data_IF_554539772435
#
_entry.id   IF_554539772435
#
_cell.length_a   1.000
_cell.length_b   1.000
_cell.length_c   1.000
_cell.angle_alpha   90.00
_cell.angle_beta   90.00
_cell.angle_gamma   90.00
#
_symmetry.space_group_name_H-M   'P 1'
#
loop_
_entity.id
_entity.type
_entity.pdbx_description
1 polymer ?
#
# COMPACT_ATOMS: atom_id res chain seq x y z
N UNK A 1 4.74 -6.38 -15.71
CA UNK A 1 5.48 -5.91 -15.86
C UNK A 1 5.29 -5.31 -13.96
N UNK A 2 6.08 -5.18 -13.11
CA UNK A 2 5.80 -4.94 -11.55
C UNK A 2 6.73 -3.67 -11.58
N UNK A 3 5.46 -2.37 -11.27
CA UNK A 3 5.68 -1.04 -10.81
C UNK A 3 5.98 -0.54 -9.08
N UNK A 4 7.86 -0.88 -8.87
CA UNK A 4 7.90 -0.28 -7.35
C UNK A 4 8.03 0.60 -7.30
N UNK A 5 7.41 2.31 -8.01
CA UNK A 5 8.05 3.42 -8.11
C UNK A 5 6.53 4.24 -7.66
N UNK A 6 6.94 5.44 -7.26
CA UNK A 6 5.93 6.51 -7.08
C UNK A 6 4.44 6.44 -8.54
N UNK A 7 5.42 6.19 -9.88
CA UNK A 7 4.52 6.55 -10.98
C UNK A 7 2.94 5.80 -11.02
N UNK A 8 2.71 5.29 -10.18
CA UNK A 8 1.42 4.50 -9.82
C UNK A 8 0.49 3.67 -11.01
N UNK A 9 1.65 2.73 -11.53
CA UNK A 9 1.15 2.61 -13.18
C UNK A 9 0.27 0.77 -12.82
N UNK A 10 -1.02 0.67 -13.34
CA UNK A 10 -1.72 -0.30 -13.30
C UNK A 10 -2.47 -0.49 -12.04
N UNK A 11 -3.14 -1.24 -11.91
CA UNK A 11 -3.71 -2.02 -10.48
C UNK A 11 -2.79 -2.18 -9.05
N UNK A 12 -3.54 -1.40 -8.10
CA UNK A 12 -3.07 -2.08 -6.91
C UNK A 12 -2.57 -3.57 -6.73
N UNK A 13 -1.71 -4.00 -6.29
CA UNK A 13 -1.65 -5.33 -6.09
C UNK A 13 -0.69 -5.54 -4.60
N UNK A 14 -1.44 -6.56 -4.23
CA UNK A 14 -1.06 -6.66 -3.02
C UNK A 14 -0.90 -8.22 -2.90
N UNK A 15 -0.03 -9.38 -3.33
CA UNK A 15 -0.28 -10.30 -4.31
C UNK A 15 -1.05 -11.83 -2.94
N UNK A 16 -0.46 -11.60 -1.77
CA UNK A 16 -1.33 -12.47 -0.53
C UNK A 16 -3.15 -11.84 -0.65
N UNK A 17 -3.32 -10.75 -1.32
CA UNK A 17 -5.15 -10.19 -1.23
C UNK A 17 -5.56 -10.40 -2.29
N UNK A 18 -5.16 -10.41 -3.74
CA UNK A 18 -5.38 -9.76 -4.83
C UNK A 18 -4.39 -9.82 -5.95
N UNK A 19 -3.64 -11.11 -6.27
CA UNK A 19 -3.19 -11.45 -7.23
C UNK A 19 -3.77 -11.89 -8.28
N UNK A 20 -4.61 -13.37 -7.72
CA UNK A 20 -5.43 -13.58 -8.58
C UNK A 20 -5.95 -12.78 -9.59
N UNK A 21 -6.80 -11.55 -8.89
CA UNK A 21 -7.79 -10.82 -9.62
C UNK A 21 -7.02 -10.05 -10.82
N UNK A 22 -5.60 -9.93 -10.81
CA UNK A 22 -4.90 -9.13 -11.59
C UNK A 22 -3.59 -9.91 -12.64
N UNK A 23 -3.45 -11.37 -12.88
CA UNK A 23 -2.72 -12.21 -13.14
C UNK A 23 -2.66 -11.54 -14.80
N UNK A 24 -3.85 -11.03 -15.55
CA UNK A 24 -3.50 -10.70 -17.08
C UNK A 24 -3.36 -9.47 -17.20
N UNK A 25 -2.97 -8.74 -16.33
CA UNK A 25 -2.69 -7.27 -16.17
C UNK A 25 -1.35 -6.86 -16.43
N UNK A 26 -1.15 -6.12 -17.33
CA UNK A 26 0.14 -5.89 -18.27
C UNK A 26 1.31 -5.37 -17.42
N UNK A 27 0.85 -4.71 -16.13
CA UNK A 27 1.63 -3.73 -15.33
C UNK A 27 0.63 -3.91 -13.86
N UNK A 28 1.63 -4.41 -12.68
CA UNK A 28 1.14 -4.31 -11.46
C UNK A 28 1.51 -3.43 -10.88
N UNK A 29 0.62 -2.77 -10.03
CA UNK A 29 1.03 -1.61 -9.33
C UNK A 29 1.61 -2.34 -7.60
N UNK A 30 2.94 -2.36 -6.74
CA UNK A 30 2.85 -2.92 -6.21
C UNK A 30 2.78 -2.12 -4.74
N UNK A 31 2.07 -1.17 -4.52
CA UNK A 31 2.18 0.23 -3.49
C UNK A 31 3.16 0.64 -3.22
N UNK A 32 3.56 0.33 -1.74
CA UNK A 32 5.08 0.73 -1.23
C UNK A 32 4.96 -0.54 -0.24
N UNK A 33 6.47 0.02 -0.06
CA UNK A 33 7.31 -1.43 1.25
C UNK A 33 6.25 -1.33 2.19
N UNK A 34 5.87 0.15 2.79
CA UNK A 34 4.99 0.24 4.64
C UNK A 34 3.46 -0.31 3.60
N UNK A 35 2.89 -0.28 2.57
CA UNK A 35 1.68 -0.88 2.16
C UNK A 35 1.70 -2.33 2.47
N UNK A 36 2.53 -3.02 1.09
CA UNK A 36 3.23 -4.23 1.74
C UNK A 36 3.11 -4.91 2.80
N UNK A 37 3.38 -4.06 3.70
CA UNK A 37 3.70 -4.45 4.82
C UNK A 37 2.61 -5.06 5.96
N UNK A 38 1.73 -4.10 5.96
CA UNK A 38 0.49 -3.07 6.29
C UNK A 38 -1.10 -3.55 5.97
N UNK A 39 -1.04 -3.85 4.18
CA UNK A 39 -2.40 -4.19 3.74
C UNK A 39 -2.60 -5.15 3.85
N UNK A 40 -2.29 -6.84 4.10
CA UNK A 40 -2.68 -7.78 3.94
C UNK A 40 -3.03 -8.18 5.37
N UNK A 41 -2.95 -7.32 6.72
CA UNK A 41 -3.34 -7.48 7.71
C UNK A 41 -4.45 -6.69 8.36
N UNK A 42 -4.85 -5.43 7.60
CA UNK A 42 -6.71 -4.85 7.24
C UNK A 42 -7.49 -5.76 6.53
N UNK A 43 -6.58 -6.36 5.70
CA UNK A 43 -7.41 -7.48 4.42
C UNK A 43 -7.92 -8.54 5.56
N UNK A 44 -7.09 -8.83 6.23
CA UNK A 44 -7.16 -10.19 7.06
C UNK A 44 -8.34 -9.91 8.42
N UNK A 45 -8.21 -8.34 8.93
CA UNK A 45 -9.43 -8.00 9.67
C UNK A 45 -10.26 -7.76 8.78
N UNK A 46 -10.34 -6.96 7.71
CA UNK A 46 -11.78 -6.85 6.95
C UNK A 46 -12.72 -8.35 6.89
N UNK A 47 -11.99 -9.10 6.48
CA UNK A 47 -12.67 -10.71 6.65
C UNK A 47 -13.43 -11.36 7.50
N UNK A 48 -13.21 -10.66 8.53
CA UNK A 48 -13.84 -10.50 10.02
C UNK A 48 -14.98 -10.33 10.32
N UNK A 49 -15.06 -8.98 9.69
CA UNK A 49 -16.07 -7.71 9.72
C UNK A 49 -15.43 -6.44 9.10
N UNK A 50 -16.35 -4.84 9.46
CA UNK A 50 -16.68 -4.07 8.89
C UNK A 50 -15.33 -3.16 9.20
N UNK A 51 -14.34 -3.22 8.74
CA UNK A 51 -13.18 -1.64 8.82
C UNK A 51 -13.28 -0.54 8.73
N UNK A 52 -14.09 0.17 9.36
CA UNK A 52 -14.66 1.67 9.19
C UNK A 52 -12.94 2.52 8.97
N UNK A 53 -12.02 2.39 9.60
CA UNK A 53 -10.76 3.33 9.44
C UNK A 53 -9.64 2.29 9.63
N UNK A 54 -8.63 2.51 8.82
CA UNK A 54 -7.26 2.10 9.26
C UNK A 54 -6.08 2.76 8.94
N UNK A 55 -5.18 2.55 10.30
CA UNK A 55 -4.27 3.85 10.59
C UNK A 55 -3.19 2.93 10.17
N UNK A 56 -1.83 3.47 9.45
CA UNK A 56 -0.72 3.12 9.62
C UNK A 56 0.40 3.92 10.35
N UNK A 57 1.58 3.71 11.03
CA UNK A 57 2.52 4.48 11.26
C UNK A 57 3.86 3.72 10.95
N UNK A 58 4.49 4.18 10.46
CA UNK A 58 6.22 3.54 9.80
C UNK A 58 7.23 4.18 10.57
N UNK A 59 7.85 4.00 10.54
CA UNK A 59 9.50 4.25 11.23
C UNK A 59 10.62 3.66 9.97
N UNK A 60 11.18 4.25 9.56
CA UNK A 60 12.49 3.86 8.53
C UNK A 60 14.04 4.45 9.32
N UNK A 61 14.67 3.65 8.74
CA UNK A 61 16.40 4.43 9.38
C UNK A 61 16.10 5.44 8.16
N UNK A 62 16.90 6.16 8.57
CA UNK A 62 17.14 7.60 7.55
C UNK A 62 18.74 6.90 6.79
N UNK A 63 19.43 6.28 7.17
CA UNK A 63 19.96 5.88 6.46
C UNK A 63 19.76 4.68 5.31
N UNK A 64 18.49 3.87 5.41
CA UNK A 64 17.87 3.61 4.27
C UNK A 64 17.23 4.08 3.42
N UNK A 65 16.88 5.27 4.02
CA UNK A 65 15.79 6.39 3.13
C UNK A 65 16.40 6.97 2.28
N UNK A 66 16.49 6.84 0.53
CA UNK A 66 17.47 7.36 -0.48
C UNK A 66 16.31 8.93 -0.19
N UNK A 67 17.33 9.66 -1.13
CA UNK A 67 17.18 10.95 -1.56
C UNK A 67 15.61 11.19 -1.95
N UNK A 68 15.16 9.69 -3.17
CA UNK A 68 14.04 9.89 -3.82
C UNK A 68 12.78 9.63 -2.66
N UNK A 69 13.14 8.52 -1.59
CA UNK A 69 12.18 8.28 -0.84
C UNK A 69 11.92 9.64 -0.22
N UNK A 70 12.70 10.78 0.47
CA UNK A 70 12.98 11.77 1.41
C UNK A 70 11.73 12.88 0.07
N UNK A 71 11.77 13.13 -1.04
CA UNK A 71 11.29 13.96 -1.86
C UNK A 71 9.46 13.53 -2.26
N UNK A 72 9.54 11.87 -2.16
CA UNK A 72 8.05 11.58 -2.52
C UNK A 72 7.64 11.11 -1.04
N UNK A 73 7.90 11.60 -0.28
CA UNK A 73 7.07 11.27 0.77
C UNK A 73 5.55 11.18 1.34
N UNK A 74 4.98 12.23 0.43
CA UNK A 74 3.60 12.24 0.43
C UNK A 74 2.91 11.65 -0.55
N UNK A 75 3.27 11.27 -1.63
CA UNK A 75 2.92 10.35 -2.48
C UNK A 75 2.88 9.17 -1.70
N UNK A 76 4.26 8.57 -0.86
CA UNK A 76 4.13 7.44 -0.21
C UNK A 76 2.76 7.16 0.09
N UNK A 77 2.83 8.16 1.11
CA UNK A 77 1.66 7.78 2.50
C UNK A 77 0.28 7.98 1.84
N UNK A 78 0.21 8.91 0.89
CA UNK A 78 -1.57 8.97 -0.43
C UNK A 78 -1.51 7.29 -0.37
N UNK A 79 -0.39 6.60 -1.37
CA UNK A 79 -0.38 5.58 -1.89
C UNK A 79 -0.97 4.37 -0.90
N UNK A 80 -0.26 4.44 0.22
CA UNK A 80 -0.64 3.72 1.28
C UNK A 80 -1.45 3.68 1.92
N UNK A 81 -2.40 4.77 2.28
CA UNK A 81 -3.67 5.17 2.57
C UNK A 81 -4.84 4.47 1.34
N UNK A 82 -4.86 4.72 -0.06
CA UNK A 82 -5.37 4.45 -0.94
C UNK A 82 -5.83 2.87 -0.98
N UNK A 83 -4.36 2.52 -0.98
CA UNK A 83 -4.23 0.95 -0.67
C UNK A 83 -5.04 0.25 0.15
N UNK A 84 -5.09 0.67 1.73
CA UNK A 84 -5.46 -0.06 2.64
C UNK A 84 -7.23 0.57 2.32
N UNK A 85 -7.68 1.33 1.79
CA UNK A 85 -9.38 1.07 1.22
C UNK A 85 -9.13 0.15 0.02
N UNK A 86 -9.07 0.58 -1.21
CA UNK A 86 -9.04 -0.50 -2.27
C UNK A 86 -8.28 -1.92 -2.58
N UNK A 87 -7.50 -1.91 -1.56
CA UNK A 87 -7.13 -3.65 -1.43
C UNK A 87 -7.13 -4.10 0.13
N UNK A 88 -7.32 -3.12 0.99
CA UNK A 88 -7.18 -3.79 2.24
C UNK A 88 -8.85 -3.66 2.52
N UNK A 89 -9.55 -3.61 1.85
CA UNK A 89 -10.93 -3.58 2.50
C UNK A 89 -11.68 -2.07 3.63
N UNK A 90 -10.46 -1.39 4.09
CA UNK A 90 -11.32 -0.31 4.86
C UNK A 90 -11.91 0.55 4.35
N UNK A 91 -13.25 1.31 4.91
CA UNK A 91 -14.06 2.48 4.16
C UNK A 91 -12.99 4.06 4.53
N UNK A 92 -11.77 3.68 5.70
CA UNK A 92 -11.22 5.01 5.15
C UNK A 92 -9.79 4.65 6.00
N UNK A 93 -8.71 5.64 5.77
CA UNK A 93 -7.84 5.05 5.82
C UNK A 93 -6.40 6.18 6.39
N UNK A 94 -5.52 6.15 6.42
CA UNK A 94 -4.06 6.63 6.70
C UNK A 94 -2.87 6.25 6.97
N UNK A 95 -1.90 6.83 6.34
CA UNK A 95 -0.44 6.47 6.31
C UNK A 95 0.25 7.79 7.06
N UNK A 96 1.07 7.01 7.89
CA UNK A 96 2.07 7.85 8.45
C UNK A 96 3.76 7.80 8.39
N UNK A 97 4.24 8.54 7.92
CA UNK A 97 5.93 7.97 8.12
C UNK A 97 6.45 8.72 9.12
N UNK A 98 7.46 8.12 9.75
CA UNK A 98 8.67 8.53 10.73
C UNK A 98 9.71 8.69 10.73
#
# INVERSE_FOLDING_TARGET
MLDLTPASIGPFCVPVVNLDEHLDAPNLNMVTCGGQATVPIVAAVAQSGIVSYAETVSSISAKSAGPGTRANIDDFTETTSTAMQVVGGAQGGKAVRR
#
